data_IF_321607046870
#
_entry.id   IF_321607046870
#
_cell.length_a   1.000
_cell.length_b   1.000
_cell.length_c   1.000
_cell.angle_alpha   90.00
_cell.angle_beta   90.00
_cell.angle_gamma   90.00
#
_symmetry.space_group_name_H-M   'P 1'
#
loop_
_entity.id
_entity.type
_entity.pdbx_description
1 polymer ?
#
# COMPACT_ATOMS: atom_id res chain seq x y z
N UNK A 1 3.68 -2.87 -19.31
CA UNK A 1 4.93 -3.79 -18.28
C UNK A 1 5.12 -2.47 -17.00
N UNK A 2 5.45 -1.44 -18.04
CA UNK A 2 6.06 -0.11 -17.27
C UNK A 2 4.70 0.72 -16.83
N UNK A 3 3.18 0.97 -17.65
CA UNK A 3 2.90 1.58 -17.07
C UNK A 3 1.77 1.00 -14.79
N UNK A 4 1.92 -0.35 -15.16
CA UNK A 4 1.68 -0.85 -13.55
C UNK A 4 2.67 -0.78 -12.84
N UNK A 5 4.35 -0.43 -13.00
CA UNK A 5 4.80 -0.12 -12.35
C UNK A 5 4.66 1.45 -11.70
N UNK A 6 4.75 2.38 -12.72
CA UNK A 6 4.36 3.50 -12.44
C UNK A 6 3.16 3.78 -11.67
N UNK A 7 2.35 3.34 -11.81
CA UNK A 7 0.70 2.97 -10.95
C UNK A 7 1.06 2.74 -9.52
N UNK A 8 1.92 1.58 -9.17
CA UNK A 8 2.11 1.20 -8.13
C UNK A 8 3.33 2.01 -7.72
N UNK A 9 4.17 2.70 -8.09
CA UNK A 9 4.95 3.68 -7.31
C UNK A 9 4.63 4.79 -7.18
N UNK A 10 3.81 5.41 -7.94
CA UNK A 10 2.68 6.98 -7.35
C UNK A 10 1.80 6.80 -6.35
N UNK A 11 1.21 5.55 -6.52
CA UNK A 11 -0.32 5.73 -5.62
C UNK A 11 -0.34 4.09 -4.43
N UNK A 12 0.56 3.56 -4.19
CA UNK A 12 0.67 2.28 -2.97
C UNK A 12 0.29 3.17 -1.70
N UNK A 13 0.69 4.47 -1.50
CA UNK A 13 0.68 5.23 -0.54
C UNK A 13 -1.02 5.80 -0.29
N UNK A 14 -1.57 5.85 -1.52
CA UNK A 14 -3.17 6.31 -1.60
C UNK A 14 -3.85 5.15 -0.72
N UNK A 15 -4.75 5.79 0.00
CA UNK A 15 -5.85 5.55 1.04
C UNK A 15 -7.27 5.16 0.25
N UNK A 16 -8.19 3.69 0.47
CA UNK A 16 -9.64 3.66 0.03
C UNK A 16 -10.65 5.26 0.40
N UNK A 17 -10.10 5.49 1.55
CA UNK A 17 -11.00 6.93 1.94
C UNK A 17 -10.16 8.12 1.74
N UNK A 18 -9.16 8.24 0.44
CA UNK A 18 -9.02 9.19 0.12
C UNK A 18 -7.73 10.36 1.19
N UNK A 19 -7.59 9.38 2.61
CA UNK A 19 -6.58 10.33 3.13
C UNK A 19 -4.96 9.95 2.82
N UNK A 20 -4.84 9.35 1.74
CA UNK A 20 -3.59 8.68 1.59
C UNK A 20 -3.12 9.90 0.55
N UNK A 21 -1.92 10.16 -0.11
CA UNK A 21 -1.19 10.58 -0.61
C UNK A 21 -0.68 9.70 -2.05
N UNK A 22 -0.06 10.97 -2.79
CA UNK A 22 0.19 12.04 -2.75
C UNK A 22 -0.67 12.73 -3.75
N UNK A 23 -1.96 12.21 -4.00
CA UNK A 23 -3.20 12.75 -4.62
C UNK A 23 -4.65 12.90 -4.21
N UNK A 24 -4.85 12.11 -2.78
CA UNK A 24 -5.78 11.77 -2.03
C UNK A 24 -6.45 11.26 -2.76
N UNK A 25 -6.49 10.07 -3.78
CA UNK A 25 -7.26 9.78 -4.98
C UNK A 25 -8.41 8.77 -3.95
N UNK A 26 -9.49 8.35 -4.35
CA UNK A 26 -10.56 7.85 -3.27
C UNK A 26 -11.53 6.22 -4.03
N UNK A 27 -11.45 5.28 -3.87
CA UNK A 27 -12.20 3.94 -4.17
C UNK A 27 -11.45 3.57 -5.43
N UNK A 28 -12.19 3.65 -6.43
CA UNK A 28 -12.14 3.26 -7.71
C UNK A 28 -10.65 4.45 -8.63
N UNK A 29 -11.03 5.40 -8.51
CA UNK A 29 -9.42 6.70 -8.66
C UNK A 29 -8.32 5.57 -8.50
N UNK A 30 -8.14 4.81 -7.14
CA UNK A 30 -6.90 3.92 -7.31
C UNK A 30 -6.66 3.01 -8.13
N UNK A 31 -5.74 3.03 -8.82
CA UNK A 31 -5.47 1.85 -9.61
C UNK A 31 -5.28 0.47 -8.99
N UNK A 32 -5.44 -0.40 -9.77
CA UNK A 32 -5.81 -1.99 -8.72
C UNK A 32 -4.86 -2.71 -8.19
N UNK A 33 -3.86 -2.52 -9.53
CA UNK A 33 -2.36 -2.84 -9.08
C UNK A 33 -1.68 -1.58 -7.50
N UNK A 34 -2.11 -0.56 -7.49
CA UNK A 34 -1.60 -0.08 -6.32
C UNK A 34 -2.09 -0.64 -5.05
N UNK A 35 -4.09 -0.63 -5.05
CA UNK A 35 -4.39 -1.37 -4.05
C UNK A 35 -4.38 -2.61 -3.47
N UNK A 36 -3.57 -3.60 -4.73
CA UNK A 36 -3.09 -4.83 -3.97
C UNK A 36 -1.69 -4.86 -2.92
N UNK A 37 -0.82 -3.66 -3.83
CA UNK A 37 0.39 -3.75 -3.85
C UNK A 37 0.70 -3.08 -1.83
N UNK A 38 -0.54 -2.25 -2.05
CA UNK A 38 -0.64 -1.16 -0.61
C UNK A 38 -1.03 -2.55 0.58
N UNK A 39 -2.02 -3.66 0.28
CA UNK A 39 -2.61 -4.18 1.12
C UNK A 39 -0.92 -5.20 1.64
N UNK A 40 -0.49 -5.70 0.32
CA UNK A 40 0.75 -6.52 0.57
C UNK A 40 1.96 -6.02 1.43
N UNK A 41 2.23 -4.43 1.29
CA UNK A 41 3.02 -3.94 2.17
C UNK A 41 3.19 -3.66 3.47
N UNK A 42 1.72 -2.84 3.94
CA UNK A 42 1.18 -3.10 4.94
C UNK A 42 1.20 -4.37 6.02
N UNK A 43 0.69 -5.38 5.38
CA UNK A 43 1.06 -6.92 5.65
C UNK A 43 2.16 -7.58 6.26
N UNK A 44 3.20 -7.58 5.14
CA UNK A 44 5.59 -7.72 5.39
C UNK A 44 5.47 -6.41 6.71
N UNK A 45 5.22 -5.38 6.06
CA UNK A 45 5.28 -4.51 7.39
C UNK A 45 5.15 -4.82 8.91
N UNK A 46 3.86 -5.46 9.15
CA UNK A 46 3.37 -5.61 10.06
C UNK A 46 4.00 -7.20 10.71
N UNK A 47 4.57 -8.49 9.89
CA UNK A 47 4.52 -9.61 10.17
C UNK A 47 6.05 -9.57 10.21
N UNK A 48 7.30 -8.63 9.96
CA UNK A 48 8.25 -8.79 9.62
C UNK A 48 8.92 -7.84 10.77
N UNK A 49 9.88 -8.59 11.57
CA UNK A 49 10.52 -7.83 12.88
C UNK A 49 11.36 -6.25 12.01
N UNK A 50 10.88 -5.17 12.88
CA UNK A 50 11.74 -3.93 12.68
C UNK A 50 12.64 -3.60 14.24
N UNK A 51 13.28 -2.84 13.61
CA UNK A 51 14.46 -2.38 14.40
C UNK A 51 13.66 -1.82 16.18
N UNK A 52 13.05 -1.28 15.91
CA UNK A 52 11.67 -0.45 17.17
C UNK A 52 10.35 -1.20 17.66
N UNK A 53 10.47 -2.47 16.74
CA UNK A 53 8.87 -3.53 16.76
C UNK A 53 8.93 -4.59 15.96
N UNK A 54 8.55 -5.76 17.05
CA UNK A 54 8.62 -6.98 16.78
C UNK A 54 7.24 -7.57 15.66
N UNK A 55 6.93 -8.32 14.95
CA UNK A 55 6.46 -8.96 14.30
C UNK A 55 5.39 -9.09 14.83
N UNK A 56 4.58 -8.74 14.07
CA UNK A 56 2.74 -9.58 14.78
C UNK A 56 3.00 -11.37 14.29
N UNK A 57 2.34 -11.90 15.32
CA UNK A 57 1.63 -12.99 14.72
C UNK A 57 0.59 -12.92 13.74
N UNK A 58 0.15 -14.13 13.92
CA UNK A 58 -0.60 -14.48 12.57
C UNK A 58 -2.20 -15.17 13.04
N UNK A 59 -2.02 -15.27 14.41
CA UNK A 59 -3.18 -15.66 15.43
C UNK A 59 -4.23 -14.61 15.62
#
# INVERSE_FOLDING_TARGET
FLNMGIDITYCHHERWDGNGYPRGLKGNEIPLSAKIVAIADVYDALTTDRVYKKAYSHE
#
